data_IF_737747351693
#
_entry.id   IF_737747351693
#
_cell.length_a   1.000
_cell.length_b   1.000
_cell.length_c   1.000
_cell.angle_alpha   90.00
_cell.angle_beta   90.00
_cell.angle_gamma   90.00
#
_symmetry.space_group_name_H-M   'P 1'
#
loop_
_entity.id
_entity.type
_entity.pdbx_description
1 polymer ?
#
# COMPACT_ATOMS: atom_id res chain seq x y z
N UNK A 1 -6.10 -2.20 23.73
CA UNK A 1 -6.64 -3.30 22.98
C UNK A 1 -6.88 -2.87 21.54
N UNK A 2 -6.13 -3.50 20.82
CA UNK A 2 -5.76 -2.67 19.28
C UNK A 2 -6.90 -3.90 18.61
N UNK A 3 -8.18 -2.77 18.14
CA UNK A 3 -9.16 -4.10 17.49
C UNK A 3 -8.31 -4.47 15.66
N UNK A 4 -8.63 -5.21 15.29
CA UNK A 4 -7.94 -5.51 13.86
C UNK A 4 -8.78 -4.55 13.13
N UNK A 5 -8.34 -3.40 12.18
CA UNK A 5 -8.96 -2.37 11.92
C UNK A 5 -9.55 -3.22 10.56
N UNK A 6 -10.67 -3.77 10.63
CA UNK A 6 -11.61 -4.19 9.71
C UNK A 6 -12.03 -2.62 8.37
N UNK A 7 -11.03 -2.27 7.27
CA UNK A 7 -11.44 -1.35 6.39
C UNK A 7 -12.60 -0.72 6.24
N UNK A 8 -13.96 -1.82 6.48
CA UNK A 8 -15.35 -1.38 6.65
C UNK A 8 -15.70 -0.94 7.80
N UNK A 9 -14.91 -0.69 8.58
CA UNK A 9 -15.63 -0.11 10.01
C UNK A 9 -15.45 1.26 9.71
N UNK A 10 -14.26 2.19 8.80
CA UNK A 10 -14.07 3.27 8.76
C UNK A 10 -15.82 3.64 7.47
N UNK A 11 -15.89 4.92 7.66
CA UNK A 11 -16.74 5.49 7.57
C UNK A 11 -16.69 6.21 5.62
N UNK A 12 -15.26 6.37 5.30
CA UNK A 12 -14.39 6.82 4.29
C UNK A 12 -14.41 5.79 3.21
N UNK A 13 -14.01 4.57 3.92
CA UNK A 13 -13.89 3.39 2.33
C UNK A 13 -14.65 3.19 2.14
N UNK A 14 -15.65 2.85 0.93
CA UNK A 14 -16.65 1.56 0.83
C UNK A 14 -16.44 0.83 -0.27
N UNK A 15 -17.08 -0.83 0.33
CA UNK A 15 -16.33 -1.63 -0.82
C UNK A 15 -17.84 -1.42 -1.53
N UNK A 16 -17.60 -1.58 -3.25
CA UNK A 16 -18.48 -1.74 -4.50
C UNK A 16 -17.46 -2.50 -5.13
N UNK A 17 -18.54 -2.79 -6.11
CA UNK A 17 -18.82 -2.94 -7.21
C UNK A 17 -17.83 -2.10 -7.95
N UNK A 18 -16.55 -2.57 -9.35
CA UNK A 18 -16.43 -1.60 -10.20
C UNK A 18 -17.21 -0.96 -10.21
N UNK A 19 -17.77 0.43 -10.23
CA UNK A 19 -18.63 2.02 -11.03
C UNK A 19 -17.70 2.74 -12.21
N UNK A 20 -18.41 2.40 -13.19
CA UNK A 20 -18.17 3.49 -14.38
C UNK A 20 -18.06 4.63 -13.91
N UNK A 21 -17.08 5.41 -14.27
CA UNK A 21 -17.18 6.82 -13.47
C UNK A 21 -17.11 8.25 -14.60
N UNK A 22 -17.45 9.27 -14.78
CA UNK A 22 -18.01 9.93 -15.64
C UNK A 22 -17.13 11.35 -16.07
N UNK A 23 -15.77 11.51 -14.90
CA UNK A 23 -15.06 12.59 -14.91
C UNK A 23 -13.33 12.00 -15.51
N UNK A 24 -12.55 12.99 -15.79
CA UNK A 24 -11.05 12.42 -15.76
C UNK A 24 -10.56 11.32 -15.64
N UNK A 25 -10.13 10.37 -15.57
CA UNK A 25 -9.58 8.95 -15.10
C UNK A 25 -8.07 9.05 -15.01
N UNK A 26 -7.42 8.63 -13.80
CA UNK A 26 -6.20 8.80 -14.26
C UNK A 26 -5.74 7.31 -13.29
N UNK A 27 -4.98 5.99 -13.99
CA UNK A 27 -3.98 5.37 -13.24
C UNK A 27 -3.11 5.73 -12.92
N UNK A 28 -2.44 5.64 -11.26
CA UNK A 28 -1.13 5.56 -11.19
C UNK A 28 -0.67 4.03 -10.56
N UNK A 29 0.58 3.60 -11.83
CA UNK A 29 1.13 1.95 -11.11
C UNK A 29 1.87 1.64 -10.95
N UNK A 30 2.69 0.74 -10.49
CA UNK A 30 3.80 0.69 -10.15
C UNK A 30 4.66 -0.52 -11.31
N UNK A 31 5.46 -0.34 -12.26
CA UNK A 31 6.02 -0.66 -13.36
C UNK A 31 6.13 -2.35 -12.76
N UNK A 32 6.57 -2.13 -11.30
CA UNK A 32 7.31 -3.90 -11.85
C UNK A 32 6.45 -4.74 -10.84
N UNK A 33 5.09 -4.45 -10.98
CA UNK A 33 3.92 -4.95 -10.17
C UNK A 33 2.78 -5.10 -11.45
N UNK A 34 3.14 -4.83 -12.97
CA UNK A 34 2.66 -5.03 -13.94
C UNK A 34 3.59 -5.51 -15.40
N UNK A 35 3.60 -6.62 -15.48
CA UNK A 35 4.00 -6.81 -16.65
C UNK A 35 3.72 -6.55 -17.92
N UNK A 36 4.42 -5.87 -19.15
CA UNK A 36 4.47 -5.11 -20.11
C UNK A 36 3.34 -3.82 -20.06
N UNK A 37 3.45 -3.32 -19.15
CA UNK A 37 2.88 -2.27 -19.12
C UNK A 37 2.81 -1.27 -20.15
N UNK A 38 4.31 -0.75 -20.74
CA UNK A 38 4.18 0.27 -21.57
C UNK A 38 4.10 -0.64 -22.63
N UNK A 39 4.17 -1.64 -23.26
CA UNK A 39 3.89 -2.41 -23.82
C UNK A 39 2.47 -2.19 -24.35
N UNK A 40 1.42 -2.98 -23.39
CA UNK A 40 0.04 -2.23 -23.51
C UNK A 40 -0.64 -0.76 -23.86
N UNK A 41 0.30 0.02 -23.20
CA UNK A 41 0.10 1.60 -23.29
C UNK A 41 0.44 1.99 -24.63
N UNK A 42 1.51 1.24 -25.85
CA UNK A 42 1.87 1.72 -26.97
C UNK A 42 0.65 1.04 -28.13
N UNK A 43 0.10 0.02 -27.79
CA UNK A 43 -0.63 -1.08 -28.48
C UNK A 43 -2.17 -0.39 -28.72
N UNK A 44 -2.58 0.91 -27.74
CA UNK A 44 -3.62 1.68 -27.90
C UNK A 44 -3.62 2.31 -29.11
N UNK A 45 -5.11 2.43 -29.69
CA UNK A 45 -5.54 3.24 -30.64
C UNK A 45 -6.82 4.04 -30.38
N UNK A 46 -6.11 5.38 -30.04
CA UNK A 46 -5.12 6.66 -29.82
C UNK A 46 -4.30 6.02 -28.39
N UNK A 47 -2.99 6.19 -28.87
CA UNK A 47 -2.04 5.86 -27.87
C UNK A 47 -2.43 6.23 -26.66
N UNK A 48 -2.48 5.57 -25.31
CA UNK A 48 -2.69 6.68 -23.92
C UNK A 48 -1.60 7.33 -24.02
N UNK A 49 -2.38 8.98 -23.34
CA UNK A 49 -1.50 9.74 -23.08
C UNK A 49 -0.96 9.39 -21.35
N UNK A 50 0.34 9.45 -21.59
CA UNK A 50 0.79 9.00 -20.22
C UNK A 50 2.40 9.52 -19.86
N UNK A 51 2.91 9.55 -18.46
CA UNK A 51 4.43 9.83 -18.42
C UNK A 51 4.45 9.24 -16.85
N UNK A 52 6.00 9.37 -16.66
CA UNK A 52 6.51 8.97 -15.20
C UNK A 52 6.60 9.84 -14.30
N UNK A 53 5.68 9.50 -13.06
CA UNK A 53 5.91 10.86 -12.26
C UNK A 53 6.80 11.06 -11.62
N UNK A 54 8.07 10.63 -11.73
CA UNK A 54 9.28 11.47 -11.15
C UNK A 54 10.22 11.15 -12.43
N UNK A 55 9.76 11.76 -13.21
CA UNK A 55 10.00 12.05 -14.62
C UNK A 55 11.48 10.79 -15.43
N UNK A 56 11.59 11.81 -16.36
CA UNK A 56 12.55 10.26 -16.99
C UNK A 56 13.91 10.11 -16.27
N UNK A 57 14.27 10.91 -15.88
CA UNK A 57 15.81 10.42 -15.17
C UNK A 57 15.64 9.34 -14.30
N UNK A 58 14.83 8.91 -13.29
CA UNK A 58 14.21 8.16 -12.53
C UNK A 58 13.11 7.24 -12.92
N UNK A 59 13.29 6.85 -14.49
CA UNK A 59 11.98 5.86 -15.02
C UNK A 59 11.82 4.27 -14.80
N UNK A 60 13.27 4.00 -13.84
CA UNK A 60 13.82 2.58 -13.37
C UNK A 60 12.79 2.42 -11.85
N UNK A 61 12.71 3.80 -11.48
CA UNK A 61 11.80 3.61 -9.82
C UNK A 61 10.41 4.08 -9.89
N UNK A 62 10.16 4.85 -11.36
CA UNK A 62 9.39 5.98 -11.09
C UNK A 62 8.01 5.16 -11.32
N UNK A 63 6.62 5.35 -10.46
CA UNK A 63 5.52 4.67 -11.24
C UNK A 63 5.31 5.85 -12.59
N UNK A 64 4.25 4.79 -13.07
CA UNK A 64 3.74 5.52 -14.27
C UNK A 64 1.79 5.96 -14.23
N UNK A 65 1.96 7.36 -14.47
CA UNK A 65 0.80 7.84 -14.76
C UNK A 65 0.02 7.65 -16.14
N UNK A 66 -0.76 7.10 -15.77
CA UNK A 66 -1.82 7.24 -17.42
C UNK A 66 -3.30 8.00 -17.75
N UNK A 67 -3.57 8.55 -18.24
CA UNK A 67 -4.51 8.78 -18.40
C UNK A 67 -5.68 8.05 -19.20
N UNK A 68 -6.60 7.68 -18.60
CA UNK A 68 -7.42 6.62 -19.51
C UNK A 68 -8.82 7.12 -19.80
N UNK A 69 -9.10 6.96 -21.40
CA UNK A 69 -10.28 7.62 -22.34
C UNK A 69 -10.81 6.14 -22.33
N UNK A 70 -12.74 6.75 -21.73
CA UNK A 70 -13.36 5.81 -21.69
C UNK A 70 -13.62 4.75 -22.93
N UNK A 71 -12.88 4.24 -23.85
CA UNK A 71 -12.64 2.87 -24.82
C UNK A 71 -13.12 2.02 -24.14
N UNK A 72 -13.60 1.11 -25.38
CA UNK A 72 -13.71 -0.42 -24.89
C UNK A 72 -12.54 -1.17 -24.30
N UNK A 73 -11.20 -0.67 -24.71
CA UNK A 73 -10.06 -1.81 -24.42
C UNK A 73 -9.25 -1.62 -23.00
N UNK A 74 -10.61 -0.46 -22.51
CA UNK A 74 -10.37 -0.91 -20.75
C UNK A 74 -10.46 -1.56 -20.17
N UNK A 75 -11.65 -2.58 -20.71
CA UNK A 75 -12.05 -3.51 -19.78
C UNK A 75 -10.47 -4.65 -19.44
N UNK A 76 -9.83 -4.66 -20.58
CA UNK A 76 -8.66 -5.52 -20.65
C UNK A 76 -7.63 -4.99 -19.31
N UNK A 77 -7.37 -3.66 -19.69
CA UNK A 77 -6.54 -2.86 -18.34
C UNK A 77 -7.21 -3.26 -17.06
N UNK A 78 -8.53 -3.21 -16.85
CA UNK A 78 -8.99 -3.56 -15.45
C UNK A 78 -9.00 -4.67 -14.87
N UNK A 79 -9.26 -5.88 -15.62
CA UNK A 79 -8.81 -7.06 -15.85
C UNK A 79 -7.98 -7.44 -15.52
N UNK A 80 -6.59 -6.54 -15.86
CA UNK A 80 -5.15 -6.92 -14.80
C UNK A 80 -5.02 -6.09 -13.90
N UNK A 81 -5.42 -5.19 -13.68
CA UNK A 81 -5.14 -4.44 -11.84
C UNK A 81 -6.18 -5.82 -11.24
N UNK A 82 -7.31 -6.24 -11.68
CA UNK A 82 -7.81 -6.88 -10.75
C UNK A 82 -7.00 -8.43 -10.29
N UNK A 83 -6.17 -8.75 -11.95
CA UNK A 83 -5.74 -10.02 -11.46
C UNK A 83 -3.78 -9.91 -10.66
N UNK A 84 -3.67 -8.62 -10.72
CA UNK A 84 -1.97 -8.12 -10.01
C UNK A 84 -2.65 -6.56 -9.72
N UNK A 85 -2.77 -6.52 -8.35
CA UNK A 85 -3.40 -4.93 -7.65
C UNK A 85 -1.59 -4.02 -7.37
N UNK A 86 -1.78 -3.42 -8.38
CA UNK A 86 -0.41 -2.64 -9.28
C UNK A 86 -0.41 -1.39 -8.70
N UNK A 87 -1.68 -0.45 -8.45
CA UNK A 87 -1.41 0.55 -8.04
C UNK A 87 -3.45 1.17 -7.87
N UNK A 88 -3.89 2.26 -8.35
CA UNK A 88 -4.74 2.81 -7.98
C UNK A 88 -5.40 3.65 -9.23
N UNK A 89 -6.81 3.94 -9.66
CA UNK A 89 -7.59 4.43 -10.37
C UNK A 89 -8.60 5.78 -9.55
N UNK A 90 -8.06 7.03 -10.32
CA UNK A 90 -8.28 8.19 -9.61
C UNK A 90 -9.76 8.99 -10.42
N UNK A 91 -10.34 9.70 -10.00
CA UNK A 91 -11.26 10.73 -10.88
C UNK A 91 -10.87 11.66 -10.47
N UNK A 92 -10.60 13.18 -11.55
CA UNK A 92 -10.28 14.54 -11.42
C UNK A 92 -10.41 15.24 -11.97
N UNK A 93 -10.38 16.31 -11.83
CA UNK A 93 -11.06 17.65 -12.29
C UNK A 93 -9.57 18.50 -13.34
N UNK A 94 -8.53 17.82 -12.39
CA UNK A 94 -7.34 18.36 -13.08
C UNK A 94 -6.97 17.50 -14.59
N UNK A 95 -6.25 18.26 -15.22
CA UNK A 95 -5.56 18.17 -16.56
C UNK A 95 -4.53 16.99 -16.54
N UNK A 96 -3.50 16.67 -17.31
CA UNK A 96 -2.66 15.57 -16.74
C UNK A 96 -1.81 16.25 -15.89
N UNK A 97 -1.44 17.65 -16.65
CA UNK A 97 0.00 17.77 -16.15
C UNK A 97 -0.67 18.12 -15.23
N UNK A 98 -1.49 19.24 -14.50
CA UNK A 98 -1.93 19.47 -13.08
C UNK A 98 -1.88 18.39 -12.22
N UNK A 99 -2.30 16.98 -12.47
CA UNK A 99 -2.29 16.01 -12.01
C UNK A 99 -1.19 15.12 -11.79
N UNK A 100 -0.48 15.20 -12.74
CA UNK A 100 0.66 14.38 -12.35
C UNK A 100 1.77 15.60 -11.18
N UNK A 101 1.75 16.81 -11.69
CA UNK A 101 2.16 17.68 -10.42
C UNK A 101 1.38 17.23 -8.79
N UNK A 102 0.20 17.33 -9.03
CA UNK A 102 -0.33 16.66 -7.56
C UNK A 102 0.24 15.45 -7.00
N UNK A 103 0.34 14.54 -7.95
CA UNK A 103 0.62 13.25 -7.88
C UNK A 103 2.17 13.20 -6.98
N UNK A 104 2.74 13.69 -7.75
CA UNK A 104 4.17 14.26 -7.06
C UNK A 104 4.03 15.00 -5.63
N UNK A 105 3.52 16.12 -5.77
CA UNK A 105 3.84 16.52 -4.76
C UNK A 105 3.03 15.52 -3.46
N UNK A 106 1.88 14.60 -3.74
CA UNK A 106 1.42 13.82 -2.43
C UNK A 106 2.48 12.34 -2.35
N UNK A 107 3.37 12.33 -3.65
CA UNK A 107 4.66 11.64 -3.21
C UNK A 107 5.87 11.52 -2.07
N UNK A 108 5.72 12.98 -2.20
CA UNK A 108 6.96 13.35 -1.17
C UNK A 108 5.96 13.82 0.16
N UNK A 109 6.51 13.30 1.29
CA UNK A 109 6.08 14.09 2.28
C UNK A 109 7.30 14.51 3.24
N UNK A 110 6.68 15.25 4.58
CA UNK A 110 8.10 15.59 5.14
C UNK A 110 7.54 14.51 6.60
N UNK A 111 8.47 14.25 7.49
CA UNK A 111 8.34 13.60 9.00
C UNK A 111 8.54 14.66 9.55
N UNK A 112 8.04 14.72 11.08
CA UNK A 112 7.95 15.86 12.19
C UNK A 112 9.55 16.09 11.61
N UNK A 113 10.47 14.68 12.17
CA UNK A 113 12.04 15.33 11.65
C UNK A 113 12.94 15.95 11.16
N UNK A 114 11.79 16.76 10.47
CA UNK A 114 12.33 17.46 8.40
C UNK A 114 12.84 16.73 7.80
N UNK A 115 12.76 15.81 7.99
CA UNK A 115 13.18 14.39 6.89
C UNK A 115 12.39 14.00 5.84
N UNK A 116 12.48 14.67 4.79
CA UNK A 116 12.00 13.55 3.81
C UNK A 116 11.77 12.35 3.12
N UNK A 117 10.35 12.17 3.03
CA UNK A 117 10.27 10.48 2.60
C UNK A 117 9.42 10.35 1.66
N UNK A 118 9.19 8.96 0.70
CA UNK A 118 8.29 9.20 -0.34
C UNK A 118 7.51 7.95 0.19
N UNK A 119 5.95 8.37 -0.17
CA UNK A 119 4.60 7.50 0.13
C UNK A 119 4.29 7.03 -0.93
N UNK A 120 4.46 6.00 -1.11
CA UNK A 120 3.28 5.68 -2.34
C UNK A 120 1.78 5.32 -2.32
N UNK A 121 1.31 6.21 -1.87
CA UNK A 121 0.17 6.46 -1.43
C UNK A 121 -1.13 6.05 -2.74
N UNK A 122 -0.84 5.43 -4.20
CA UNK A 122 -1.14 4.95 -4.92
C UNK A 122 -1.17 3.40 -4.81
N UNK A 123 -0.28 3.00 -4.06
CA UNK A 123 0.00 1.53 -3.72
C UNK A 123 -1.39 0.69 -3.19
N UNK A 124 -2.20 -0.68 -3.39
CA UNK A 124 -3.26 -0.68 -2.75
C UNK A 124 -3.39 -1.08 -1.26
N UNK A 125 -1.86 -1.62 -1.09
CA UNK A 125 -1.57 -1.85 0.38
C UNK A 125 -1.15 -1.13 0.92
N UNK A 126 -0.85 0.28 0.71
CA UNK A 126 -0.82 1.65 1.55
C UNK A 126 -1.37 2.79 1.27
N UNK A 127 -2.47 2.91 0.76
CA UNK A 127 -3.24 3.86 0.63
C UNK A 127 -4.48 3.80 1.57
N UNK A 128 -5.16 2.74 1.94
CA UNK A 128 -5.67 2.41 3.38
C UNK A 128 -5.04 3.60 4.16
N UNK A 129 -4.11 3.26 4.38
CA UNK A 129 -3.10 3.33 5.98
C UNK A 129 -3.06 5.03 6.12
N UNK A 130 -2.85 5.47 4.29
CA UNK A 130 -2.71 7.03 3.78
C UNK A 130 -4.22 7.65 4.53
N UNK A 131 -5.33 7.04 4.34
CA UNK A 131 -6.74 7.60 3.99
C UNK A 131 -7.05 7.76 5.24
N UNK A 132 -6.63 6.77 6.36
CA UNK A 132 -7.45 6.76 7.73
C UNK A 132 -6.12 7.28 8.62
N UNK A 133 -4.64 7.60 8.32
CA UNK A 133 -4.03 8.51 9.32
C UNK A 133 -3.90 9.89 8.77
N UNK A 134 -4.26 10.21 7.88
CA UNK A 134 -4.22 11.66 7.95
C UNK A 134 -5.06 12.46 8.36
N UNK A 135 -5.38 13.58 8.77
CA UNK A 135 -6.43 14.53 9.37
C UNK A 135 -7.14 14.71 7.79
N UNK A 136 -8.53 15.67 8.35
CA UNK A 136 -9.11 15.88 6.74
C UNK A 136 -8.54 16.66 6.08
N UNK A 137 -7.79 17.92 6.56
CA UNK A 137 -6.64 18.69 5.86
C UNK A 137 -5.56 18.45 4.90
N UNK A 138 -5.15 17.52 5.84
CA UNK A 138 -3.75 16.85 5.37
C UNK A 138 -4.44 15.84 3.83
N UNK A 139 -5.53 15.04 3.86
CA UNK A 139 -6.16 14.71 2.99
C UNK A 139 -6.65 15.19 1.69
N UNK A 140 -7.46 16.31 2.14
CA UNK A 140 -7.80 17.42 1.06
C UNK A 140 -6.53 18.03 0.03
N UNK A 141 -5.45 18.31 1.30
CA UNK A 141 -4.09 18.94 0.73
C UNK A 141 -3.63 17.99 -0.20
N UNK A 142 -3.55 16.62 0.07
CA UNK A 142 -2.61 15.93 -0.78
C UNK A 142 -3.36 15.46 -1.87
N UNK A 143 -4.94 14.97 -2.27
CA UNK A 143 -5.51 14.50 -2.74
C UNK A 143 -6.80 15.93 -3.57
N UNK A 144 -5.92 17.23 -3.50
CA UNK A 144 -6.66 17.97 -4.28
C UNK A 144 -7.05 17.98 -5.72
N UNK A 145 -7.73 18.01 -5.94
CA UNK A 145 -8.91 18.23 -6.99
C UNK A 145 -9.11 16.74 -7.88
N UNK A 146 -8.91 15.85 -6.67
CA UNK A 146 -9.63 14.32 -6.92
C UNK A 146 -10.48 14.17 -5.66
N UNK A 147 -11.44 13.25 -6.90
CA UNK A 147 -12.64 14.11 -6.46
C UNK A 147 -13.00 12.06 -5.66
N UNK A 148 -12.43 11.06 -6.44
CA UNK A 148 -12.55 9.66 -5.77
C UNK A 148 -11.07 9.15 -6.30
N UNK A 149 -11.06 7.76 -5.46
CA UNK A 149 -9.59 7.06 -5.47
C UNK A 149 -10.53 5.59 -5.41
N UNK A 150 -10.07 4.81 -6.36
CA UNK A 150 -10.60 3.61 -6.56
C UNK A 150 -9.29 2.47 -6.72
N UNK A 151 -9.27 1.56 -5.66
CA UNK A 151 -8.29 -0.05 -5.82
C UNK A 151 -8.84 -1.24 -5.61
N UNK A 152 -8.29 -1.97 -6.21
CA UNK A 152 -8.54 -3.38 -5.93
C UNK A 152 -7.78 -4.07 -4.73
N UNK A 153 -7.98 -4.92 -4.21
CA UNK A 153 -7.23 -5.30 -2.93
C UNK A 153 -8.51 -6.77 -2.45
N UNK A 154 -8.02 -7.82 -1.82
CA UNK A 154 -8.55 -9.02 -1.41
C UNK A 154 -10.25 -9.13 -2.45
N UNK A 155 -9.83 -9.61 -3.69
CA UNK A 155 -11.25 -9.65 -3.97
C UNK A 155 -11.94 -8.66 -4.47
N UNK A 156 -12.01 -7.56 -4.06
CA UNK A 156 -12.77 -6.37 -3.60
C UNK A 156 -11.90 -5.06 -4.28
N UNK A 157 -13.27 -4.29 -4.86
CA UNK A 157 -13.41 -3.17 -5.23
C UNK A 157 -13.24 -2.19 -3.59
N UNK A 158 -12.57 -1.26 -3.69
CA UNK A 158 -12.77 0.18 -2.50
C UNK A 158 -12.67 0.97 -3.48
N UNK A 159 -13.64 1.87 -2.58
CA UNK A 159 -13.38 3.11 -3.21
C UNK A 159 -13.21 4.67 -2.07
N UNK A 160 -12.93 5.18 -2.07
CA UNK A 160 -12.59 6.88 -1.06
C UNK A 160 -13.10 7.69 -2.41
N UNK A 161 -13.87 8.64 -1.35
CA UNK A 161 -14.83 10.07 -2.31
C UNK A 161 -14.28 10.87 -1.11
N UNK A 162 -13.77 12.32 -1.84
CA UNK A 162 -13.21 13.23 -1.49
C UNK A 162 -14.19 13.86 -0.51
N UNK A 163 -14.91 14.31 0.02
CA UNK A 163 -15.84 15.67 0.87
C UNK A 163 -15.77 16.76 0.36
N UNK A 164 -14.48 17.17 -0.58
CA UNK A 164 -14.20 18.04 -1.32
C UNK A 164 -15.42 18.73 -2.30
N UNK A 165 -16.80 19.14 -2.68
CA UNK A 165 -18.06 19.75 -3.18
C UNK A 165 -17.30 19.21 -4.74
N UNK A 166 -17.66 18.13 -5.70
CA UNK A 166 -17.44 18.14 -7.30
C UNK A 166 -18.07 19.42 -7.90
N UNK A 167 -17.34 20.49 -7.81
CA UNK A 167 -18.01 21.81 -8.92
C UNK A 167 -17.48 23.05 -8.71
N UNK A 168 -16.26 23.11 -7.58
CA UNK A 168 -15.55 24.66 -7.36
C UNK A 168 -14.72 24.25 -8.44
N UNK A 169 -14.64 24.81 -9.76
CA UNK A 169 -13.54 25.34 -10.49
C UNK A 169 -12.78 26.55 -9.57
N UNK A 170 -12.50 25.92 -8.23
CA UNK A 170 -11.52 27.06 -7.28
C UNK A 170 -10.03 27.16 -8.59
N UNK A 171 -10.04 28.55 -9.03
CA UNK A 171 -9.20 28.71 -9.70
C UNK A 171 -7.82 28.31 -9.24
N UNK A 172 -7.04 27.45 -10.18
CA UNK A 172 -5.49 27.31 -10.06
C UNK A 172 -5.02 28.00 -8.90
N UNK A 173 -5.42 27.99 -7.60
CA UNK A 173 -5.31 28.84 -6.83
C UNK A 173 -3.08 28.22 -6.53
N UNK A 174 -2.40 28.86 -6.71
CA UNK A 174 -0.98 28.46 -6.89
C UNK A 174 -0.64 27.14 -5.88
N UNK A 175 -0.43 26.31 -6.16
CA UNK A 175 -0.32 24.88 -5.48
C UNK A 175 0.92 25.32 -3.98
N UNK A 176 -0.15 25.22 -2.78
CA UNK A 176 0.52 25.99 -1.79
C UNK A 176 1.71 24.59 -2.37
N UNK A 177 2.81 24.93 -1.95
CA UNK A 177 3.99 24.03 -1.89
C UNK A 177 4.16 23.87 -0.40
N UNK A 178 3.64 23.87 0.48
CA UNK A 178 4.16 23.43 1.83
C UNK A 178 3.91 22.35 1.99
N UNK A 179 4.74 21.12 2.46
CA UNK A 179 4.87 19.58 1.96
C UNK A 179 4.12 19.23 2.91
N UNK A 180 3.65 18.28 3.04
CA UNK A 180 2.50 17.51 3.92
C UNK A 180 3.40 16.33 4.60
N UNK A 181 3.34 17.55 6.19
CA UNK A 181 4.10 17.27 7.78
C UNK A 181 2.96 15.63 8.27
N UNK A 182 4.05 14.47 8.17
CA UNK A 182 3.12 14.00 8.76
C UNK A 182 3.86 13.16 9.76
N UNK A 183 2.97 13.42 11.92
CA UNK A 183 3.80 13.34 12.80
C UNK A 183 3.73 11.90 13.21
N UNK A 184 4.98 11.87 14.15
CA UNK A 184 5.12 10.56 14.47
C UNK A 184 3.51 9.42 14.73
N UNK A 185 3.15 9.93 15.45
CA UNK A 185 1.62 8.88 15.92
C UNK A 185 0.56 8.87 14.34
N UNK A 186 0.66 9.54 13.71
CA UNK A 186 0.31 9.26 12.22
C UNK A 186 1.38 7.82 11.46
N UNK A 187 2.85 8.32 11.76
CA UNK A 187 3.48 7.22 10.89
C UNK A 187 2.95 6.34 11.85
N UNK A 188 3.05 5.94 13.37
CA UNK A 188 3.27 5.01 13.80
C UNK A 188 1.10 4.17 13.69
N UNK A 189 0.39 4.76 13.28
CA UNK A 189 -1.16 4.39 13.11
C UNK A 189 -0.95 4.22 11.79
N UNK A 190 0.36 4.54 10.49
CA UNK A 190 -0.04 4.14 9.27
C UNK A 190 0.51 2.19 9.29
N UNK A 191 1.43 2.50 10.08
CA UNK A 191 2.26 1.13 10.63
C UNK A 191 0.93 -0.14 11.10
N UNK A 192 0.49 0.33 12.28
CA UNK A 192 -0.60 -0.80 12.55
C UNK A 192 -1.66 -1.09 11.69
N UNK A 193 -2.33 -0.05 10.64
CA UNK A 193 -2.93 -0.23 9.21
C UNK A 193 -2.36 -1.33 8.68
N UNK A 194 -1.23 -0.66 8.36
CA UNK A 194 -0.50 -2.08 7.10
C UNK A 194 -0.57 -3.26 7.70
N UNK A 195 -0.09 -3.48 9.19
CA UNK A 195 0.25 -4.82 10.04
C UNK A 195 -1.28 -5.27 10.05
N UNK A 196 -2.44 -4.60 10.03
CA UNK A 196 -3.53 -5.19 10.32
C UNK A 196 -4.24 -5.97 8.80
N UNK A 197 -3.57 -5.52 7.86
CA UNK A 197 -4.15 -5.72 6.19
C UNK A 197 -2.97 -6.42 6.17
N UNK A 198 -1.82 -6.85 6.42
CA UNK A 198 -1.29 -8.09 6.24
C UNK A 198 -1.65 -9.08 6.67
N UNK A 199 -1.98 -9.02 8.20
CA UNK A 199 -2.21 -10.52 8.57
C UNK A 199 -3.63 -10.70 8.24
N UNK A 200 -4.85 -9.90 7.24
CA UNK A 200 -5.68 -10.19 6.58
C UNK A 200 -5.44 -10.74 5.47
N UNK A 201 -4.50 -10.18 4.96
CA UNK A 201 -3.75 -10.99 3.64
C UNK A 201 -3.44 -12.67 4.17
N UNK A 202 -2.76 -12.63 5.06
CA UNK A 202 -2.12 -13.94 5.41
C UNK A 202 -3.52 -14.82 5.78
N UNK A 203 -4.41 -14.48 6.46
CA UNK A 203 -4.80 -14.92 7.53
C UNK A 203 -6.14 -15.92 6.05
N UNK A 204 -6.55 -14.76 4.89
CA UNK A 204 -7.28 -15.49 3.38
C UNK A 204 -6.04 -16.86 2.81
N UNK A 205 -5.09 -16.22 2.76
CA UNK A 205 -3.94 -17.82 2.10
C UNK A 205 -3.47 -18.67 3.38
N UNK A 206 -4.29 -19.00 5.02
CA UNK A 206 -3.46 -19.46 5.40
C UNK A 206 -4.32 -20.46 6.84
N UNK A 207 -5.71 -20.28 6.45
CA UNK A 207 -7.07 -20.66 6.98
C UNK A 207 -6.64 -22.69 7.42
N UNK A 208 -6.92 -22.82 8.83
CA UNK A 208 -7.33 -22.69 9.44
C UNK A 208 -5.94 -22.72 11.25
N UNK A 209 -4.87 -22.45 10.26
CA UNK A 209 -3.92 -22.45 11.49
C UNK A 209 -3.80 -21.17 12.22
N UNK A 210 -4.01 -20.11 11.96
CA UNK A 210 -3.61 -18.29 12.49
C UNK A 210 -3.85 -18.97 14.21
N UNK A 211 -3.34 -18.18 14.90
CA UNK A 211 -4.16 -18.15 16.12
C UNK A 211 -4.83 -16.74 16.30
N UNK A 212 -5.84 -16.53 17.35
CA UNK A 212 -6.29 -15.50 17.54
C UNK A 212 -5.72 -14.03 16.94
N UNK A 213 -6.86 -13.49 15.88
CA UNK A 213 -5.82 -11.77 15.25
C UNK A 213 -5.47 -11.28 16.46
N UNK A 214 -5.49 -10.95 17.48
CA UNK A 214 -4.82 -10.10 18.74
C UNK A 214 -3.89 -10.56 18.76
N UNK A 215 -3.54 -12.29 18.82
CA UNK A 215 -2.26 -12.88 19.40
C UNK A 215 -1.21 -12.58 17.72
N UNK A 216 -1.78 -13.01 16.71
CA UNK A 216 -0.90 -12.83 15.62
C UNK A 216 -1.02 -11.42 15.36
N UNK A 217 -1.30 -10.45 15.93
CA UNK A 217 -1.17 -8.57 16.26
C UNK A 217 0.17 -8.65 16.88
N UNK A 218 0.35 -9.22 18.24
CA UNK A 218 1.06 -9.22 19.26
C UNK A 218 2.46 -9.50 18.21
N UNK A 219 2.50 -11.03 17.84
CA UNK A 219 3.73 -11.45 17.20
C UNK A 219 4.11 -10.52 16.01
N UNK A 220 3.48 -9.92 14.80
CA UNK A 220 3.81 -8.92 14.06
C UNK A 220 4.33 -8.07 14.56
N UNK A 221 3.92 -7.45 15.87
CA UNK A 221 4.41 -6.07 16.67
C UNK A 221 6.17 -6.71 17.24
N UNK A 222 6.22 -7.89 17.81
CA UNK A 222 7.73 -8.26 17.91
C UNK A 222 8.41 -8.56 17.07
N UNK A 223 7.92 -8.18 15.76
CA UNK A 223 9.28 -8.86 14.68
C UNK A 223 10.07 -7.68 14.46
N UNK A 224 9.00 -6.20 14.98
CA UNK A 224 9.53 -4.92 14.89
C UNK A 224 11.10 -5.01 15.72
N UNK A 225 11.50 -5.71 16.63
CA UNK A 225 13.17 -5.97 17.00
C UNK A 225 14.01 -6.54 16.07
N UNK A 226 13.52 -6.92 14.88
CA UNK A 226 14.45 -7.75 14.44
C UNK A 226 15.03 -6.64 13.02
N UNK A 227 14.02 -5.14 13.20
CA UNK A 227 13.81 -4.22 12.02
C UNK A 227 13.56 -5.02 10.61
N UNK A 228 12.84 -6.33 10.58
CA UNK A 228 11.76 -6.74 9.04
C UNK A 228 11.86 -5.39 7.74
N UNK A 229 12.45 -5.58 6.41
CA UNK A 229 11.91 -4.26 5.59
C UNK A 229 11.17 -5.05 4.63
N UNK A 230 10.59 -5.83 4.93
CA UNK A 230 9.44 -6.44 3.87
C UNK A 230 8.29 -7.09 4.39
N UNK A 231 7.45 -6.79 3.49
CA UNK A 231 6.10 -7.88 4.08
C UNK A 231 6.33 -9.44 4.44
N UNK A 232 7.04 -10.32 3.37
CA UNK A 232 7.79 -11.01 3.77
C UNK A 232 8.32 -11.88 4.68
N UNK A 233 9.13 -10.62 4.90
CA UNK A 233 9.68 -10.95 7.14
C UNK A 233 9.18 -11.02 7.77
N UNK A 234 8.05 -10.18 7.73
CA UNK A 234 6.70 -10.22 8.67
C UNK A 234 6.06 -11.53 9.15
N UNK A 235 5.77 -11.97 7.69
CA UNK A 235 5.17 -13.48 7.34
C UNK A 235 5.56 -14.53 7.88
N UNK A 236 6.92 -14.26 7.22
CA UNK A 236 8.02 -15.67 7.79
C UNK A 236 8.32 -15.65 9.01
N UNK A 237 8.31 -14.50 9.59
CA UNK A 237 8.47 -14.38 11.61
C UNK A 237 6.96 -15.04 11.99
N UNK A 238 5.88 -14.75 11.73
CA UNK A 238 4.87 -15.23 12.05
C UNK A 238 4.45 -16.68 11.96
N UNK A 239 4.80 -17.23 10.74
CA UNK A 239 4.79 -18.50 10.48
C UNK A 239 5.98 -19.36 11.63
N UNK A 240 6.96 -18.76 11.20
CA UNK A 240 7.83 -19.27 12.76
C UNK A 240 7.47 -19.55 13.76
N UNK A 241 6.70 -18.55 14.39
CA UNK A 241 6.19 -18.40 15.79
C UNK A 241 5.43 -19.62 15.73
N UNK A 242 4.00 -19.72 15.06
CA UNK A 242 3.04 -20.51 14.46
C UNK A 242 4.03 -22.37 14.58
N UNK A 243 4.37 -22.03 13.69
CA UNK A 243 5.41 -23.77 13.59
C UNK A 243 6.29 -24.32 14.45
N UNK A 244 6.59 -23.59 15.00
CA UNK A 244 7.57 -23.44 16.66
C UNK A 244 6.81 -23.51 17.66
N UNK A 245 5.27 -23.61 17.42
CA UNK A 245 4.69 -23.37 19.06
C UNK A 245 4.67 -22.07 19.94
N UNK A 246 5.75 -21.16 19.60
CA UNK A 246 6.15 -20.12 20.27
C UNK A 246 5.29 -19.18 20.36
N UNK A 247 4.24 -18.98 20.55
CA UNK A 247 2.92 -18.06 20.11
C UNK A 247 2.96 -16.69 21.23
N UNK A 248 3.42 -17.55 22.82
CA UNK A 248 3.44 -16.30 23.99
C UNK A 248 5.00 -15.36 22.90
N UNK A 249 5.74 -16.23 23.68
CA UNK A 249 7.47 -15.50 23.60
C UNK A 249 8.56 -16.60 23.10
N UNK A 250 9.63 -16.02 22.07
CA UNK A 250 10.62 -16.71 21.78
C UNK A 250 11.37 -17.22 23.26
N UNK A 251 11.53 -18.54 22.76
CA UNK A 251 12.55 -19.41 23.83
C UNK A 251 14.34 -18.35 23.06
N UNK A 252 14.81 -18.22 24.03
CA UNK A 252 15.93 -17.38 24.24
C UNK A 252 17.39 -17.86 23.22
N UNK A 253 17.73 -19.16 22.66
CA UNK A 253 17.78 -19.44 21.68
C UNK A 253 17.59 -19.12 20.13
N UNK A 254 16.37 -18.94 19.94
CA UNK A 254 15.60 -18.25 19.08
C UNK A 254 16.02 -16.94 18.50
N UNK A 255 15.81 -15.75 20.04
CA UNK A 255 16.05 -14.34 19.97
C UNK A 255 17.20 -14.30 19.63
N UNK A 256 18.58 -14.96 20.15
CA UNK A 256 19.95 -14.86 20.06
C UNK A 256 20.27 -14.87 18.39
N UNK A 257 19.32 -15.97 17.74
CA UNK A 257 20.03 -16.09 16.43
C UNK A 257 18.98 -15.34 15.69
N UNK A 258 17.73 -14.39 16.02
CA UNK A 258 17.15 -13.66 15.16
C UNK A 258 17.54 -11.74 15.44
N UNK A 259 18.84 -11.89 16.43
CA UNK A 259 19.97 -10.89 16.81
C UNK A 259 20.84 -10.98 15.84
N UNK A 260 20.91 -11.57 15.02
CA UNK A 260 22.25 -11.75 14.26
C UNK A 260 21.93 -11.01 12.71
N UNK A 261 22.31 -9.92 13.24
CA UNK A 261 22.42 -8.63 12.29
C UNK A 261 23.02 -8.59 10.66
N UNK A 262 23.91 -9.55 10.70
CA UNK A 262 25.07 -9.96 9.47
C UNK A 262 24.42 -10.84 8.29
N UNK A 263 23.14 -11.49 8.33
CA UNK A 263 21.89 -11.83 7.72
C UNK A 263 21.05 -11.44 7.42
N UNK A 264 20.15 -11.71 6.24
CA UNK A 264 18.83 -11.04 6.36
C UNK A 264 17.87 -11.71 7.34
N UNK A 265 16.63 -11.13 7.69
CA UNK A 265 16.12 -12.15 8.54
C UNK A 265 15.25 -13.24 7.68
N UNK A 266 14.87 -12.68 6.80
CA UNK A 266 14.90 -14.15 6.37
C UNK A 266 15.33 -15.70 6.24
N UNK A 267 17.06 -15.36 6.40
CA UNK A 267 18.01 -15.97 6.37
C UNK A 267 17.68 -16.98 8.17
N UNK A 268 17.76 -16.14 8.84
CA UNK A 268 17.74 -16.23 10.14
C UNK A 268 16.64 -17.06 10.54
N UNK A 269 15.50 -16.82 10.08
CA UNK A 269 14.03 -17.73 10.10
C UNK A 269 14.20 -18.91 9.57
N UNK A 270 15.20 -19.18 8.32
CA UNK A 270 15.36 -20.34 7.77
C UNK A 270 16.09 -21.37 8.96
N UNK A 271 16.88 -20.40 8.61
CA UNK A 271 18.26 -20.92 9.95
C UNK A 271 17.29 -21.54 11.25
N UNK A 272 16.53 -20.76 11.78
CA UNK A 272 15.36 -21.89 13.38
C UNK A 272 14.91 -22.87 12.43
N UNK A 273 14.25 -22.59 11.48
CA UNK A 273 13.04 -23.98 10.80
C UNK A 273 14.33 -24.71 10.61
N UNK A 274 15.38 -24.45 10.42
CA UNK A 274 16.38 -26.07 9.87
C UNK A 274 16.49 -26.39 11.36
N UNK A 275 16.94 -25.66 12.41
CA UNK A 275 17.17 -26.38 13.93
C UNK A 275 16.30 -26.92 14.52
N UNK A 276 15.21 -26.64 14.31
CA UNK A 276 13.31 -27.24 14.91
C UNK A 276 13.67 -28.47 13.87
N UNK A 277 13.61 -28.72 12.70
CA UNK A 277 13.98 -29.98 12.32
C UNK A 277 14.33 -30.70 12.51
N UNK A 278 15.65 -30.48 12.78
CA UNK A 278 17.06 -31.56 13.52
C UNK A 278 16.52 -31.88 14.34
N UNK A 279 15.83 -31.19 15.50
CA UNK A 279 16.14 -31.83 16.89
C UNK A 279 14.49 -32.75 17.15
N UNK A 280 14.01 -32.11 16.10
CA UNK A 280 12.09 -33.37 15.76
C UNK A 280 12.84 -34.82 15.42
N UNK A 281 14.45 -35.12 14.60
CA UNK A 281 14.75 -35.83 14.08
C UNK A 281 15.35 -36.64 15.25
N UNK A 282 15.89 -36.10 16.02
CA UNK A 282 16.59 -36.63 17.29
C UNK A 282 16.03 -37.21 18.12
N UNK A 283 14.50 -36.63 18.51
CA UNK A 283 13.42 -36.91 19.26
C UNK A 283 12.69 -38.41 19.34
#
# INVERSE_FOLDING_TARGET
>A
MLRTCKLDEYSIVRHLEYQAMTSHRYAIIEPSLFDDLLVYVYQQNPVLEWDYLLGHELKKRSPIIIKLTGNESHDDFLNRFIAQPSGSLFSSSLDFKAFQQQAFYAYTIIKESGNKATLRFFDPRVLPSVLLALKPEQRDQMFHGVFSIQWHHYNSWFLYQSSAPSGQTQEIQRFNSTPIVIDNAQLALMDEIRKSQLLEDISHQYQPILPPSHQAMDILLDADKYNPTMAQEYEGYLRMRIDTGCLEKEPQWMSIKLEQNDISLTERIKGIHQQVKNQELIS
#
